data_IF_566049052150
#
_entry.id   IF_566049052150
#
_cell.length_a   1.000
_cell.length_b   1.000
_cell.length_c   1.000
_cell.angle_alpha   90.00
_cell.angle_beta   90.00
_cell.angle_gamma   90.00
#
_symmetry.space_group_name_H-M   'P 1'
#
loop_
_entity.id
_entity.type
_entity.pdbx_description
1 polymer ?
#
# COMPACT_ATOMS: atom_id res chain seq x y z
N UNK A 1 -5.76 -20.67 -21.68
CA UNK A 1 -6.82 -19.92 -21.63
C UNK A 1 -6.45 -18.50 -21.66
N UNK A 2 -7.47 -17.71 -22.67
CA UNK A 2 -6.79 -16.48 -23.64
C UNK A 2 -6.19 -15.57 -22.74
N UNK A 3 -4.87 -15.26 -23.31
CA UNK A 3 -4.53 -13.82 -23.63
C UNK A 3 -4.35 -12.43 -22.32
N UNK A 4 -5.42 -12.29 -21.45
CA UNK A 4 -5.20 -11.72 -20.58
C UNK A 4 -4.62 -11.73 -19.13
N UNK A 5 -3.77 -11.19 -18.47
CA UNK A 5 -2.99 -10.80 -17.39
C UNK A 5 -4.58 -10.89 -15.90
N UNK A 6 -4.19 -11.58 -15.32
CA UNK A 6 -5.35 -11.48 -14.26
C UNK A 6 -4.47 -11.23 -13.09
N UNK A 7 -4.62 -10.40 -12.18
CA UNK A 7 -4.49 -10.21 -10.55
C UNK A 7 -5.32 -11.34 -9.87
N UNK A 8 -4.45 -11.95 -8.81
CA UNK A 8 -4.82 -12.74 -8.14
C UNK A 8 -4.61 -11.92 -6.77
N UNK A 9 -5.60 -12.03 -5.96
CA UNK A 9 -4.80 -11.36 -5.01
C UNK A 9 -4.63 -12.39 -3.70
N UNK A 10 -4.02 -12.33 -2.89
CA UNK A 10 -3.07 -13.00 -1.48
C UNK A 10 -3.20 -12.53 -0.55
N UNK A 11 -3.31 -13.33 0.36
CA UNK A 11 -3.15 -13.03 1.99
C UNK A 11 -1.59 -12.46 2.27
N UNK A 12 -0.92 -11.42 2.90
CA UNK A 12 0.32 -11.37 3.03
C UNK A 12 0.29 -11.65 4.46
N UNK A 13 1.54 -12.18 4.72
CA UNK A 13 2.38 -12.99 5.67
C UNK A 13 2.53 -11.59 6.72
N UNK A 14 2.53 -11.48 7.92
CA UNK A 14 2.61 -10.87 9.22
C UNK A 14 4.10 -9.97 8.68
N UNK A 15 5.38 -10.48 8.66
CA UNK A 15 6.49 -9.61 8.30
C UNK A 15 6.77 -9.08 7.90
N UNK A 16 5.55 -9.32 6.25
CA UNK A 16 5.38 -8.58 5.19
C UNK A 16 4.75 -7.35 4.85
N UNK A 17 3.67 -7.49 6.08
CA UNK A 17 2.80 -6.17 6.20
C UNK A 17 3.79 -5.18 7.23
N UNK A 18 4.76 -5.36 7.86
CA UNK A 18 5.33 -4.42 8.26
C UNK A 18 6.48 -3.84 7.44
N UNK A 19 7.27 -4.37 6.76
CA UNK A 19 8.08 -4.39 5.29
C UNK A 19 7.52 -3.34 4.19
N UNK A 20 6.17 -3.72 3.81
CA UNK A 20 5.44 -3.42 3.01
C UNK A 20 5.05 -1.69 3.73
N UNK A 21 4.44 -1.27 4.88
CA UNK A 21 3.99 -0.40 5.88
C UNK A 21 5.28 0.74 5.73
N UNK A 22 6.47 0.32 5.85
CA UNK A 22 7.38 1.02 5.68
C UNK A 22 7.95 1.58 4.57
N UNK A 23 7.75 1.00 3.57
CA UNK A 23 8.23 0.77 2.24
C UNK A 23 7.56 2.13 1.79
N UNK A 24 5.88 2.12 2.15
CA UNK A 24 5.04 2.91 1.61
C UNK A 24 5.21 4.26 2.11
N UNK A 25 5.26 4.58 3.59
CA UNK A 25 5.97 5.72 4.40
C UNK A 25 6.85 6.22 3.56
N UNK A 26 7.79 5.58 3.08
CA UNK A 26 9.31 6.18 2.69
C UNK A 26 8.85 6.54 1.56
N UNK A 27 8.40 5.84 0.71
CA UNK A 27 7.49 6.07 -0.80
C UNK A 27 6.69 7.14 -0.91
N UNK A 28 5.69 7.45 -0.01
CA UNK A 28 4.63 8.83 0.29
C UNK A 28 5.41 9.71 0.59
N UNK A 29 6.36 10.04 1.99
CA UNK A 29 7.09 10.86 2.32
C UNK A 29 8.32 11.62 1.08
N UNK A 30 8.76 11.17 0.68
CA UNK A 30 10.03 11.13 -0.79
C UNK A 30 8.86 12.16 -1.60
N UNK A 31 7.90 11.74 -2.52
CA UNK A 31 7.01 12.45 -2.83
C UNK A 31 6.09 14.00 -2.57
N UNK A 32 6.71 14.13 -0.98
CA UNK A 32 5.90 15.67 -0.41
C UNK A 32 7.09 16.91 -0.77
N UNK A 33 6.70 18.08 -1.02
CA UNK A 33 7.08 18.95 -1.20
C UNK A 33 7.96 19.36 -0.24
N UNK A 34 8.43 19.40 1.00
CA UNK A 34 8.96 19.99 2.48
C UNK A 34 10.96 19.58 1.52
N UNK A 35 11.77 20.39 2.40
CA UNK A 35 12.50 20.01 2.18
C UNK A 35 13.73 19.47 2.41
N UNK A 36 13.11 18.81 3.80
CA UNK A 36 14.51 17.58 4.45
C UNK A 36 13.43 16.47 4.84
N UNK A 37 14.57 15.01 4.85
CA UNK A 37 13.53 13.94 4.74
C UNK A 37 13.09 14.10 6.13
N UNK A 38 13.52 14.13 7.06
CA UNK A 38 13.17 14.22 8.56
C UNK A 38 11.52 15.19 8.64
N UNK A 39 11.33 16.16 7.78
CA UNK A 39 10.16 17.03 8.08
C UNK A 39 9.15 16.08 7.10
N UNK A 40 9.68 15.26 5.88
CA UNK A 40 8.74 14.57 5.12
C UNK A 40 8.05 13.72 6.00
N UNK A 41 8.98 12.43 6.55
CA UNK A 41 8.94 11.95 7.12
C UNK A 41 7.67 12.23 8.62
N UNK A 42 8.30 13.18 8.88
CA UNK A 42 7.16 14.12 10.30
C UNK A 42 6.05 14.35 9.80
N UNK A 43 5.59 14.90 8.63
CA UNK A 43 4.56 15.23 8.38
C UNK A 43 3.69 14.03 7.40
N UNK A 44 4.31 12.90 7.31
CA UNK A 44 3.44 11.82 6.77
C UNK A 44 3.05 11.38 7.92
N UNK A 45 3.93 10.64 8.87
CA UNK A 45 3.79 10.01 10.46
C UNK A 45 2.28 10.97 11.04
N UNK A 46 2.19 12.58 10.99
CA UNK A 46 1.22 12.90 11.44
C UNK A 46 -0.18 13.35 10.55
N UNK A 47 0.34 12.39 8.98
CA UNK A 47 -0.99 12.52 8.35
C UNK A 47 -1.36 11.07 8.35
N UNK A 48 -0.93 10.24 8.99
CA UNK A 48 -1.11 8.62 9.28
C UNK A 48 -1.77 8.60 10.10
N UNK A 49 -1.44 9.43 11.21
CA UNK A 49 -2.12 9.43 12.57
C UNK A 49 -3.45 9.59 12.22
N UNK A 50 -3.88 11.10 11.49
CA UNK A 50 -4.94 11.17 11.41
C UNK A 50 -6.16 10.04 10.38
N UNK A 51 -5.62 9.19 10.25
CA UNK A 51 -5.55 7.94 8.71
C UNK A 51 -5.93 8.98 7.40
N UNK A 52 -4.92 9.71 7.34
CA UNK A 52 -5.15 10.46 6.07
C UNK A 52 -3.46 10.34 5.22
N UNK A 53 -3.20 10.75 4.29
CA UNK A 53 -1.51 10.78 3.41
C UNK A 53 -1.54 9.51 2.64
N UNK A 54 -0.46 9.72 1.80
CA UNK A 54 -0.02 8.85 0.72
C UNK A 54 0.10 7.42 1.04
N UNK A 55 0.27 6.82 2.40
CA UNK A 55 0.95 5.83 2.56
C UNK A 55 -0.28 5.28 2.95
N UNK A 56 -1.43 6.14 4.16
CA UNK A 56 -2.78 4.52 3.91
C UNK A 56 -3.63 4.75 2.79
N UNK A 57 -3.49 5.91 1.63
CA UNK A 57 -4.56 5.78 0.76
C UNK A 57 -3.65 4.62 -0.09
N UNK A 58 -2.29 4.52 -0.37
CA UNK A 58 -1.92 3.03 -1.00
C UNK A 58 -2.53 1.92 0.03
N UNK A 59 -2.77 1.57 0.98
CA UNK A 59 -3.04 0.78 1.82
C UNK A 59 -4.12 0.47 1.11
N UNK A 60 -5.10 1.52 1.48
CA UNK A 60 -6.99 1.58 0.75
C UNK A 60 -6.90 0.68 -0.54
N UNK A 61 -6.04 1.64 -1.41
CA UNK A 61 -6.49 1.36 -2.79
C UNK A 61 -5.93 -0.38 -2.93
N UNK A 62 -4.20 -0.92 -2.20
CA UNK A 62 -4.38 -2.47 -2.42
C UNK A 62 -5.66 -3.24 -1.96
N UNK A 63 -6.06 -3.13 -0.54
CA UNK A 63 -7.14 -3.59 -0.10
C UNK A 63 -8.22 -3.97 -1.04
N UNK A 64 -8.82 -2.75 -1.78
CA UNK A 64 -9.86 -2.46 -2.57
C UNK A 64 -9.90 -3.44 -3.79
N UNK A 65 -8.34 -3.16 -4.11
CA UNK A 65 -8.12 -4.13 -5.42
C UNK A 65 -7.89 -5.43 -4.78
N UNK A 66 -8.10 -5.66 -4.18
CA UNK A 66 -7.74 -7.46 -3.81
C UNK A 66 -9.34 -7.66 -3.73
N UNK A 67 -10.73 -6.92 -3.24
CA UNK A 67 -11.71 -7.27 -2.90
C UNK A 67 -12.31 -7.26 -4.05
N UNK A 68 -11.69 -6.64 -4.58
CA UNK A 68 -12.48 -6.33 -6.34
C UNK A 68 -12.16 -7.76 -7.12
N UNK A 69 -10.82 -7.91 -6.75
CA UNK A 69 -10.74 -9.67 -7.56
C UNK A 69 -10.50 -10.43 -7.03
N UNK A 70 -11.80 -10.80 -5.78
CA UNK A 70 -12.04 -11.57 -4.48
C UNK A 70 -12.32 -12.95 -5.51
N UNK A 71 -13.27 -12.55 -6.47
CA UNK A 71 -13.54 -13.83 -7.41
C UNK A 71 -12.58 -14.64 -8.15
N UNK A 72 -11.31 -13.93 -8.32
CA UNK A 72 -10.34 -14.83 -8.57
C UNK A 72 -8.98 -15.50 -7.43
N UNK A 73 -9.54 -15.21 -6.04
CA UNK A 73 -8.69 -16.03 -4.95
C UNK A 73 -8.76 -17.37 -5.17
N UNK A 74 -9.36 -18.11 -5.86
CA UNK A 74 -9.62 -19.45 -6.30
C UNK A 74 -8.10 -20.37 -7.24
N UNK A 75 -7.60 -18.94 -8.02
CA UNK A 75 -6.56 -19.32 -9.09
C UNK A 75 -5.34 -19.43 -8.20
N UNK A 76 -5.08 -19.65 -7.03
CA UNK A 76 -4.12 -19.97 -6.23
C UNK A 76 -3.35 -21.15 -5.87
N UNK A 77 -3.84 -22.12 -7.14
CA UNK A 77 -3.33 -23.40 -6.60
C UNK A 77 -2.22 -23.75 -8.09
#
# INVERSE_FOLDING_TARGET
>A
MGGANYQVPMEVRAERKVSLGMKWLVESARNRGEKNMHQKLAGEFLDVLDGKGGAIKKREEVHRMAEANRAFAHYRW
#
